data_IF_667642602614
#
_entry.id   IF_667642602614
#
_cell.length_a   1.000
_cell.length_b   1.000
_cell.length_c   1.000
_cell.angle_alpha   90.00
_cell.angle_beta   90.00
_cell.angle_gamma   90.00
#
_symmetry.space_group_name_H-M   'P 1'
#
loop_
_entity.id
_entity.type
_entity.pdbx_description
1 polymer ?
#
# COMPACT_ATOMS: atom_id res chain seq x y z
N UNK A 1 -27.01 -0.12 -6.52
CA UNK A 1 -26.37 -1.51 -6.63
C UNK A 1 -25.58 -1.32 -7.67
N UNK A 2 -24.26 -1.94 -7.58
CA UNK A 2 -23.52 -2.20 -8.20
C UNK A 2 -23.62 -3.22 -8.81
N UNK A 3 -23.02 -3.31 -10.12
CA UNK A 3 -23.18 -4.48 -11.47
C UNK A 3 -22.43 -5.79 -10.27
N UNK A 4 -23.34 -6.99 -10.26
CA UNK A 4 -22.88 -8.46 -10.25
C UNK A 4 -21.73 -8.58 -11.86
N UNK A 5 -20.38 -8.51 -11.70
CA UNK A 5 -19.25 -8.94 -12.56
C UNK A 5 -19.21 -10.02 -13.11
N UNK A 6 -19.42 -11.06 -12.26
CA UNK A 6 -19.55 -12.86 -12.71
C UNK A 6 -20.72 -13.37 -11.76
N UNK A 7 -22.23 -13.22 -12.51
CA UNK A 7 -23.10 -13.72 -11.89
C UNK A 7 -23.20 -15.48 -12.49
N UNK A 8 -22.20 -16.42 -12.37
CA UNK A 8 -21.85 -17.65 -12.93
C UNK A 8 -23.29 -19.04 -11.67
N UNK A 9 -23.69 -19.40 -12.60
CA UNK A 9 -24.58 -20.09 -11.43
C UNK A 9 -23.93 -21.60 -11.27
N UNK A 10 -22.27 -21.99 -11.83
CA UNK A 10 -21.95 -23.05 -11.31
C UNK A 10 -20.19 -22.20 -12.02
N UNK A 11 -18.89 -22.82 -10.99
CA UNK A 11 -17.98 -22.18 -10.86
C UNK A 11 -17.23 -21.82 -10.07
N UNK A 12 -15.96 -20.78 -10.02
CA UNK A 12 -15.28 -20.04 -9.07
C UNK A 12 -16.53 -18.18 -9.48
N UNK A 13 -17.18 -18.45 -8.30
CA UNK A 13 -18.65 -17.47 -8.19
C UNK A 13 -18.17 -15.85 -8.30
N UNK A 14 -16.48 -15.82 -7.72
CA UNK A 14 -16.17 -14.04 -7.21
C UNK A 14 -15.50 -13.47 -8.87
N UNK A 15 -15.89 -11.85 -8.36
CA UNK A 15 -15.06 -11.28 -9.44
C UNK A 15 -13.81 -10.62 -8.52
N UNK A 16 -13.13 -11.03 -7.85
CA UNK A 16 -12.25 -10.72 -6.82
C UNK A 16 -11.46 -8.92 -6.72
N UNK A 17 -12.81 -7.94 -6.91
CA UNK A 17 -12.38 -6.89 -7.22
C UNK A 17 -11.12 -5.89 -5.93
N UNK A 18 -10.23 -5.67 -7.19
CA UNK A 18 -8.63 -5.26 -6.13
C UNK A 18 -8.51 -3.85 -7.27
N UNK A 19 -7.45 -3.67 -5.92
CA UNK A 19 -6.97 -2.10 -6.45
C UNK A 19 -7.55 -1.00 -6.68
N UNK A 20 -8.10 -0.97 -5.39
CA UNK A 20 -9.83 0.41 -5.97
C UNK A 20 -8.61 1.68 -5.46
N UNK A 21 -9.50 2.51 -6.32
CA UNK A 21 -8.74 3.71 -6.81
C UNK A 21 -9.99 4.63 -7.22
N UNK A 22 -10.08 6.07 -6.46
CA UNK A 22 -11.30 6.76 -6.33
C UNK A 22 -10.33 7.68 -7.29
N UNK A 23 -11.39 8.38 -8.62
CA UNK A 23 -10.88 9.64 -8.96
C UNK A 23 -12.66 10.62 -9.57
N UNK A 24 -12.51 11.40 -8.94
CA UNK A 24 -13.89 11.85 -8.90
C UNK A 24 -14.91 11.39 -8.14
N UNK A 25 -15.99 11.06 -8.47
CA UNK A 25 -16.89 9.93 -8.38
C UNK A 25 -17.11 8.36 -8.65
N UNK A 26 -16.12 8.40 -9.92
CA UNK A 26 -15.65 7.18 -10.04
C UNK A 26 -14.69 6.70 -9.28
N UNK A 27 -15.35 5.07 -9.08
CA UNK A 27 -13.95 4.31 -8.57
C UNK A 27 -13.80 3.33 -9.63
N UNK A 28 -12.35 3.63 -9.99
CA UNK A 28 -12.18 2.20 -10.51
C UNK A 28 -10.93 0.96 -9.74
N UNK A 29 -10.74 0.16 -10.49
CA UNK A 29 -10.79 -1.45 -9.92
C UNK A 29 -10.42 -2.45 -10.63
N UNK A 30 -9.59 -3.23 -10.61
CA UNK A 30 -9.15 -4.32 -11.60
C UNK A 30 -10.75 -5.24 -10.60
N UNK A 31 -10.81 -6.20 -11.65
CA UNK A 31 -12.08 -7.07 -11.08
C UNK A 31 -11.91 -8.63 -12.52
N UNK A 32 -12.38 -9.65 -12.49
CA UNK A 32 -12.32 -10.92 -13.15
C UNK A 32 -13.50 -10.92 -13.33
N UNK A 33 -14.12 -11.20 -14.94
CA UNK A 33 -14.83 -11.77 -15.82
C UNK A 33 -14.58 -13.04 -16.56
N UNK A 34 -15.68 -14.09 -16.78
CA UNK A 34 -15.19 -15.43 -17.53
C UNK A 34 -14.88 -14.91 -18.98
N UNK A 35 -15.49 -13.70 -19.47
CA UNK A 35 -15.52 -13.61 -21.05
C UNK A 35 -14.13 -12.87 -21.17
N UNK A 36 -13.50 -12.19 -20.51
CA UNK A 36 -12.32 -11.01 -20.44
C UNK A 36 -11.10 -10.92 -19.34
N UNK A 37 -11.40 -12.10 -18.34
CA UNK A 37 -10.84 -11.83 -17.32
C UNK A 37 -10.53 -11.19 -16.25
N UNK A 38 -9.08 -10.85 -15.72
CA UNK A 38 -8.68 -9.55 -14.60
C UNK A 38 -8.49 -8.51 -15.85
N UNK A 39 -9.78 -7.61 -16.11
CA UNK A 39 -9.33 -6.54 -16.38
C UNK A 39 -9.79 -4.93 -15.75
N UNK A 40 -9.47 -3.64 -15.83
CA UNK A 40 -9.79 -2.53 -15.48
C UNK A 40 -11.38 -2.30 -15.27
N UNK A 41 -12.17 -2.29 -14.66
CA UNK A 41 -13.33 -2.03 -14.10
C UNK A 41 -13.80 -0.48 -13.64
N UNK A 42 -14.67 0.11 -14.00
CA UNK A 42 -15.20 1.09 -13.41
C UNK A 42 -16.81 1.32 -12.60
N UNK A 43 -16.84 1.97 -11.95
CA UNK A 43 -17.97 2.16 -10.91
C UNK A 43 -18.35 3.38 -10.55
N UNK A 44 -20.13 3.82 -10.56
CA UNK A 44 -20.41 5.40 -10.16
C UNK A 44 -21.16 4.95 -8.86
N UNK A 45 -21.16 3.15 -8.34
CA UNK A 45 -21.71 2.74 -7.51
C UNK A 45 -23.47 2.51 -7.96
N UNK A 46 -23.49 2.34 -9.34
CA UNK A 46 -24.72 2.02 -10.24
C UNK A 46 -24.84 0.66 -10.85
N UNK A 47 -25.49 -0.05 -11.12
CA UNK A 47 -25.41 -1.22 -12.19
C UNK A 47 -25.34 -1.14 -13.39
N UNK A 48 -26.15 0.17 -13.91
CA UNK A 48 -25.39 0.66 -15.24
C UNK A 48 -23.99 1.37 -15.34
N UNK A 49 -23.55 2.19 -13.91
CA UNK A 49 -22.30 2.24 -14.30
C UNK A 49 -21.13 1.95 -13.73
N UNK A 50 -21.47 0.37 -13.59
CA UNK A 50 -20.59 -0.56 -13.15
C UNK A 50 -20.23 -1.26 -14.54
N UNK A 51 -19.23 -1.14 -15.32
CA UNK A 51 -19.05 -1.39 -16.98
C UNK A 51 -17.16 -1.44 -16.80
N UNK A 52 -16.78 -2.68 -17.68
CA UNK A 52 -15.36 -2.83 -18.46
C UNK A 52 -14.86 -1.35 -18.90
N UNK A 53 -14.08 -0.94 -18.40
CA UNK A 53 -13.53 0.42 -19.24
C UNK A 53 -12.42 -0.12 -20.58
N UNK A 54 -11.97 -0.90 -20.49
CA UNK A 54 -11.41 -1.59 -21.64
C UNK A 54 -11.07 -3.58 -21.81
N UNK A 55 -11.33 -3.99 -23.09
CA UNK A 55 -10.51 -5.24 -22.68
C UNK A 55 -9.35 -5.06 -23.30
N UNK A 56 -8.21 -4.86 -22.35
CA UNK A 56 -6.91 -4.63 -23.04
C UNK A 56 -5.96 -5.61 -23.62
N UNK A 57 -6.18 -6.92 -23.11
CA UNK A 57 -6.02 -7.74 -24.34
C UNK A 57 -6.75 -8.75 -24.63
N UNK A 58 -7.20 -8.58 -26.01
CA UNK A 58 -8.57 -9.24 -26.79
C UNK A 58 -8.14 -11.03 -26.30
N UNK A 59 -6.35 -11.63 -26.14
CA UNK A 59 -6.03 -12.93 -26.22
C UNK A 59 -5.66 -13.73 -24.20
N UNK A 60 -5.97 -12.89 -23.46
CA UNK A 60 -5.08 -12.74 -22.37
C UNK A 60 -5.61 -11.96 -21.42
N UNK A 61 -5.37 -12.42 -20.44
CA UNK A 61 -5.86 -11.60 -18.87
C UNK A 61 -4.87 -9.88 -19.15
N UNK A 62 -4.88 -9.40 -18.93
CA UNK A 62 -4.05 -8.24 -18.61
C UNK A 62 -3.48 -7.96 -17.29
N UNK A 63 -4.05 -8.06 -16.48
CA UNK A 63 -3.59 -7.84 -14.94
C UNK A 63 -3.26 -6.42 -14.44
N UNK A 64 -4.44 -5.88 -14.69
CA UNK A 64 -3.81 -4.53 -14.28
C UNK A 64 -3.88 -4.26 -12.62
N UNK A 65 -2.47 -3.41 -12.51
CA UNK A 65 -2.04 -3.42 -11.14
C UNK A 65 -1.61 -1.82 -10.43
N UNK A 66 -1.32 -1.58 -9.41
CA UNK A 66 -1.25 0.04 -9.06
C UNK A 66 -1.83 1.51 -10.02
N UNK A 67 -2.93 0.76 -9.82
CA UNK A 67 -3.46 2.03 -10.14
C UNK A 67 -3.48 2.99 -9.28
N UNK A 68 -3.26 3.85 -10.08
CA UNK A 68 -2.65 5.30 -9.26
C UNK A 68 -3.32 6.64 -10.17
N UNK A 69 -4.10 7.49 -9.15
CA UNK A 69 -4.32 8.75 -9.74
C UNK A 69 -3.54 9.84 -9.46
N UNK A 70 -3.79 10.27 -10.81
CA UNK A 70 -2.36 11.53 -11.66
C UNK A 70 -3.40 12.52 -12.49
N UNK A 71 -3.77 13.85 -11.53
CA UNK A 71 -4.53 14.93 -12.20
C UNK A 71 -5.50 14.73 -12.81
N UNK A 72 -6.09 13.58 -12.40
CA UNK A 72 -7.59 13.15 -13.03
C UNK A 72 -7.70 12.10 -13.48
N UNK A 73 -6.34 11.51 -13.37
CA UNK A 73 -6.79 10.64 -14.64
C UNK A 73 -6.18 9.09 -13.94
N UNK A 74 -5.84 8.06 -14.11
CA UNK A 74 -5.63 6.79 -13.83
C UNK A 74 -4.43 6.25 -14.50
N UNK A 75 -2.88 5.76 -14.10
CA UNK A 75 -2.06 6.00 -14.36
C UNK A 75 -1.72 4.22 -13.73
N UNK A 76 -1.65 2.95 -14.33
CA UNK A 76 -1.53 1.93 -14.28
C UNK A 76 -0.86 0.88 -14.74
N UNK A 77 -0.08 -0.35 -14.49
CA UNK A 77 0.38 -0.94 -14.91
C UNK A 77 -0.53 -2.73 -15.64
N UNK A 78 0.01 -2.88 -17.10
CA UNK A 78 -0.57 -4.25 -17.25
C UNK A 78 0.11 -4.48 -18.55
N UNK A 79 -0.54 -5.67 -18.90
CA UNK A 79 0.48 -6.76 -19.54
C UNK A 79 -0.49 -7.01 -20.99
N UNK A 80 0.21 -7.70 -21.69
CA UNK A 80 -0.45 -8.37 -23.43
C UNK A 80 0.78 -9.07 -23.75
N UNK A 81 0.13 -10.19 -23.93
CA UNK A 81 0.89 -11.77 -24.03
C UNK A 81 1.72 -12.04 -25.84
N UNK A 82 1.59 -10.34 -26.48
CA UNK A 82 2.20 -10.65 -27.63
C UNK A 82 3.99 -9.43 -27.17
N UNK A 83 4.13 -9.22 -25.97
CA UNK A 83 4.57 -8.11 -25.98
C UNK A 83 5.55 -8.75 -24.17
N UNK A 84 6.70 -9.41 -24.53
CA UNK A 84 7.22 -9.91 -23.38
C UNK A 84 7.55 -8.74 -21.81
N UNK A 85 7.17 -7.81 -22.19
CA UNK A 85 6.91 -6.38 -21.18
C UNK A 85 5.48 -5.98 -21.24
N UNK A 86 5.67 -5.75 -19.89
CA UNK A 86 4.10 -4.78 -19.73
C UNK A 86 4.23 -3.62 -20.49
N UNK A 87 3.02 -2.62 -20.05
CA UNK A 87 3.13 -1.20 -20.01
C UNK A 87 2.93 -0.41 -18.64
N UNK A 88 3.41 1.00 -18.69
CA UNK A 88 2.14 1.92 -18.36
C UNK A 88 1.34 2.39 -19.55
N UNK A 89 0.20 2.33 -18.75
CA UNK A 89 -1.12 2.69 -19.20
C UNK A 89 -1.36 3.88 -18.50
N UNK A 90 -2.57 4.64 -19.27
CA UNK A 90 -3.69 5.76 -18.34
C UNK A 90 -4.54 5.29 -19.49
N UNK A 91 -5.60 5.65 -18.95
CA UNK A 91 -7.06 5.84 -18.71
C UNK A 91 -7.78 6.94 -18.01
N UNK A 92 -9.19 7.60 -19.04
CA UNK A 92 -9.76 8.38 -18.47
C UNK A 92 -11.08 7.89 -17.79
N UNK A 93 -11.48 7.05 -17.98
CA UNK A 93 -12.36 5.91 -17.88
C UNK A 93 -13.26 5.79 -19.24
N UNK A 94 -13.03 6.10 -20.30
CA UNK A 94 -13.56 5.49 -21.70
C UNK A 94 -12.58 4.24 -22.17
N UNK A 95 -12.85 4.05 -23.01
CA UNK A 95 -12.02 2.68 -23.95
C UNK A 95 -10.79 3.48 -24.87
N UNK A 96 -11.18 4.45 -25.35
CA UNK A 96 -10.79 5.68 -26.21
C UNK A 96 -9.56 6.13 -25.87
N UNK A 97 -9.89 6.81 -23.78
CA UNK A 97 -8.94 7.31 -23.39
C UNK A 97 -7.80 6.49 -22.84
N UNK A 98 -8.25 4.88 -22.54
CA UNK A 98 -7.17 3.57 -22.23
C UNK A 98 -6.62 3.44 -23.16
N UNK A 99 -5.27 3.92 -23.12
CA UNK A 99 -3.97 3.44 -23.86
C UNK A 99 -3.15 3.45 -23.36
N UNK A 100 -1.78 2.59 -23.92
CA UNK A 100 -0.26 2.46 -23.24
C UNK A 100 0.40 3.89 -23.35
N UNK A 101 1.18 4.04 -22.54
CA UNK A 101 2.07 5.17 -22.51
C UNK A 101 3.06 4.88 -23.00
N UNK A 102 3.84 3.75 -22.61
CA UNK A 102 4.97 3.51 -23.18
C UNK A 102 5.02 2.16 -22.55
N UNK A 103 5.73 1.12 -23.72
CA UNK A 103 6.23 -0.61 -23.01
C UNK A 103 7.55 -0.03 -21.75
N UNK A 104 7.48 -0.56 -20.93
CA UNK A 104 8.27 -1.10 -20.02
C UNK A 104 8.08 -2.69 -19.35
N UNK A 105 8.66 -2.56 -18.51
CA UNK A 105 8.36 -4.59 -17.74
C UNK A 105 8.34 -3.81 -16.12
N UNK A 106 7.49 -3.82 -15.65
CA UNK A 106 6.31 -3.35 -14.30
C UNK A 106 7.17 -4.56 -13.35
N UNK A 107 7.27 -5.60 -13.59
CA UNK A 107 7.35 -6.44 -12.78
C UNK A 107 9.09 -6.59 -11.93
N UNK A 108 8.99 -5.34 -11.46
CA UNK A 108 10.05 -4.69 -10.70
C UNK A 108 9.39 -5.44 -8.92
N UNK A 109 9.46 -7.19 -9.02
CA UNK A 109 9.10 -7.30 -7.62
C UNK A 109 7.91 -7.03 -7.11
N UNK A 110 6.91 -7.95 -7.30
CA UNK A 110 5.18 -7.75 -7.19
C UNK A 110 5.01 -7.43 -5.65
N UNK A 111 5.80 -7.26 -4.75
CA UNK A 111 5.80 -7.56 -3.35
C UNK A 111 5.44 -6.10 -2.39
N UNK A 112 6.27 -5.36 -2.70
CA UNK A 112 6.09 -3.98 -2.43
C UNK A 112 6.42 -2.59 -2.96
N UNK A 113 6.47 -3.15 -4.32
CA UNK A 113 6.86 -1.52 -5.18
C UNK A 113 5.76 -0.85 -4.66
N UNK A 114 5.67 0.59 -4.38
CA UNK A 114 4.89 1.99 -4.13
C UNK A 114 4.90 2.52 -5.10
N UNK A 115 4.11 3.42 -5.69
CA UNK A 115 3.77 4.50 -6.35
C UNK A 115 3.98 5.62 -5.85
N UNK A 116 4.92 6.61 -5.93
CA UNK A 116 5.09 7.66 -5.34
C UNK A 116 4.52 9.08 -6.27
N UNK A 117 3.30 10.11 -6.09
CA UNK A 117 2.86 10.65 -6.87
C UNK A 117 3.13 12.28 -6.34
N UNK A 118 4.55 13.00 -7.08
CA UNK A 118 4.94 13.66 -6.19
C UNK A 118 4.30 15.41 -7.66
N UNK A 119 3.79 16.62 -7.42
CA UNK A 119 4.12 17.80 -8.06
C UNK A 119 3.35 16.96 -9.50
N UNK A 120 2.07 16.37 -9.94
CA UNK A 120 1.64 15.98 -10.54
C UNK A 120 2.44 14.71 -11.64
N UNK A 121 3.34 14.08 -10.77
CA UNK A 121 4.44 12.68 -11.81
C UNK A 121 4.32 12.35 -10.57
N UNK A 122 4.16 10.78 -11.40
CA UNK A 122 4.59 9.37 -10.88
C UNK A 122 5.60 9.35 -11.01
N UNK A 123 6.13 8.38 -10.08
CA UNK A 123 7.37 7.67 -9.91
C UNK A 123 7.55 5.93 -9.39
N UNK A 124 8.00 5.41 -10.02
CA UNK A 124 7.76 4.14 -10.15
C UNK A 124 9.26 3.13 -10.55
N UNK A 125 9.15 1.79 -9.97
CA UNK A 125 10.38 1.37 -10.54
C UNK A 125 9.78 0.37 -11.53
N UNK A 126 10.94 0.56 -12.56
CA UNK A 126 10.54 -0.29 -13.77
C UNK A 126 11.50 -0.70 -14.81
N UNK A 127 11.64 -1.99 -14.88
CA UNK A 127 12.70 -2.18 -15.80
C UNK A 127 12.44 -1.54 -18.11
N UNK A 128 13.59 -2.23 -18.54
CA UNK A 128 13.19 -1.79 -20.16
C UNK A 128 14.41 -2.49 -20.81
N UNK A 129 14.41 -2.64 -21.91
CA UNK A 129 15.24 -3.91 -23.00
C UNK A 129 16.50 -3.57 -22.37
N UNK A 130 17.08 -2.93 -21.92
CA UNK A 130 18.34 -2.24 -21.65
C UNK A 130 18.50 -1.74 -20.29
N UNK A 131 17.76 -1.78 -19.36
CA UNK A 131 17.98 -1.60 -17.84
C UNK A 131 17.28 -2.72 -16.99
N UNK A 132 18.25 -3.14 -16.18
CA UNK A 132 16.72 -3.70 -14.73
C UNK A 132 16.26 -2.63 -13.87
N UNK A 133 15.58 -2.95 -13.08
CA UNK A 133 14.44 -2.40 -12.16
C UNK A 133 14.96 -1.03 -11.49
N UNK A 134 14.76 0.29 -11.98
CA UNK A 134 15.50 1.31 -11.94
C UNK A 134 14.51 2.66 -11.48
N UNK A 135 14.50 3.49 -11.13
CA UNK A 135 13.62 4.45 -10.95
C UNK A 135 13.28 5.51 -12.07
N UNK A 136 11.82 5.03 -12.47
CA UNK A 136 11.01 5.49 -13.40
C UNK A 136 10.47 6.79 -13.07
N UNK A 137 9.89 7.58 -14.03
CA UNK A 137 8.92 8.59 -13.84
C UNK A 137 8.00 9.15 -15.05
N UNK A 138 6.80 8.95 -14.57
CA UNK A 138 5.62 9.25 -15.38
C UNK A 138 4.95 10.76 -15.45
N UNK A 139 4.17 11.51 -16.07
CA UNK A 139 3.37 12.53 -16.48
C UNK A 139 2.00 12.11 -17.45
N UNK A 140 1.94 10.73 -17.15
CA UNK A 140 0.78 9.89 -18.55
C UNK A 140 1.11 10.64 -19.56
N UNK A 141 2.30 10.70 -20.03
CA UNK A 141 2.47 11.34 -21.71
C UNK A 141 3.67 10.66 -21.87
N UNK A 142 3.87 10.18 -23.08
CA UNK A 142 5.47 9.41 -23.72
C UNK A 142 6.90 10.02 -23.12
N UNK A 143 6.72 11.60 -23.60
CA UNK A 143 7.98 11.97 -23.35
C UNK A 143 8.36 12.23 -21.88
N UNK A 144 7.05 12.32 -21.18
CA UNK A 144 7.38 12.54 -19.71
C UNK A 144 7.88 11.57 -18.91
N UNK A 145 7.47 10.15 -20.12
CA UNK A 145 7.71 8.65 -18.91
C UNK A 145 8.98 8.38 -19.54
N UNK A 146 9.74 7.94 -18.47
CA UNK A 146 11.62 8.00 -18.81
C UNK A 146 12.23 7.95 -17.41
N UNK A 147 13.19 6.93 -17.63
CA UNK A 147 14.38 6.63 -16.70
C UNK A 147 15.11 8.02 -15.94
N UNK A 148 14.72 8.24 -14.41
CA UNK A 148 15.25 9.47 -13.42
C UNK A 148 17.03 8.63 -13.12
N UNK A 149 17.05 7.46 -12.96
CA UNK A 149 18.51 7.35 -12.77
C UNK A 149 18.56 5.01 -12.82
N UNK A 150 19.75 5.24 -13.43
CA UNK A 150 20.39 3.74 -13.05
C UNK A 150 20.98 3.88 -11.86
N UNK A 151 20.30 3.71 -10.88
CA UNK A 151 21.13 3.55 -9.21
C UNK A 151 22.03 2.84 -8.89
N UNK A 152 22.11 1.37 -9.79
CA UNK A 152 23.33 0.43 -9.35
C UNK A 152 23.41 -0.44 -10.78
N UNK A 153 24.64 0.54 -11.45
CA UNK A 153 25.04 0.22 -12.99
C UNK A 153 25.66 -1.24 -12.92
N UNK A 154 25.18 -2.70 -13.46
CA UNK A 154 25.59 -3.81 -13.42
C UNK A 154 25.04 -4.66 -14.35
N UNK A 155 25.71 -5.26 -14.52
CA UNK A 155 24.70 -6.35 -15.34
C UNK A 155 23.83 -7.34 -14.98
N UNK A 156 22.27 -7.01 -15.39
CA UNK A 156 21.27 -7.30 -15.23
C UNK A 156 20.85 -8.66 -14.72
N UNK A 157 21.72 -9.55 -14.54
CA UNK A 157 21.41 -10.77 -13.88
C UNK A 157 21.34 -11.56 -12.60
N UNK A 158 21.47 -10.07 -11.36
CA UNK A 158 21.98 -10.78 -10.40
C UNK A 158 20.83 -10.23 -9.50
N UNK A 159 20.36 -8.80 -10.13
CA UNK A 159 19.47 -7.87 -9.01
C UNK A 159 18.04 -8.83 -8.85
N UNK A 160 18.35 -9.47 -8.17
CA UNK A 160 16.94 -10.20 -7.40
C UNK A 160 16.66 -9.53 -6.39
N UNK A 161 17.33 -8.22 -6.08
CA UNK A 161 16.90 -7.72 -4.76
C UNK A 161 17.00 -6.10 -4.64
N UNK A 162 15.89 -5.45 -4.30
CA UNK A 162 15.08 -5.09 -4.18
C UNK A 162 14.39 -3.52 -4.09
N UNK A 163 13.52 -3.35 -5.04
CA UNK A 163 13.00 -1.77 -4.27
C UNK A 163 12.00 -2.17 -3.49
N UNK A 164 12.08 -1.30 -2.25
CA UNK A 164 11.70 -1.78 -1.01
C UNK A 164 10.44 -0.78 -0.73
N UNK A 165 10.76 0.13 -0.83
CA UNK A 165 9.76 1.14 -0.39
C UNK A 165 10.32 3.07 -1.19
N UNK A 166 8.91 3.54 -1.43
CA UNK A 166 9.20 4.79 -1.83
C UNK A 166 8.37 6.01 -0.84
N UNK A 167 8.96 7.00 -0.10
CA UNK A 167 8.33 7.67 0.59
C UNK A 167 8.16 9.39 0.26
N UNK A 168 7.50 10.08 0.59
CA UNK A 168 7.92 11.64 0.14
C UNK A 168 7.97 12.63 1.78
N UNK A 169 8.81 13.26 1.86
CA UNK A 169 9.29 14.56 3.08
C UNK A 169 9.93 16.00 2.33
N UNK A 170 8.83 16.62 2.80
CA UNK A 170 9.08 18.13 2.70
C UNK A 170 9.22 18.24 0.83
N UNK A 171 8.69 17.82 0.10
CA UNK A 171 9.00 17.29 -1.47
C UNK A 171 9.89 16.64 -1.86
N UNK A 172 11.03 16.18 -0.95
CA UNK A 172 11.88 15.02 -1.41
C UNK A 172 11.53 13.75 -1.41
N UNK A 173 11.93 13.27 -2.54
CA UNK A 173 11.20 11.70 -2.28
C UNK A 173 12.21 10.47 -2.06
N UNK A 174 11.82 9.98 -1.15
CA UNK A 174 12.89 9.40 0.05
C UNK A 174 12.90 7.29 -0.70
N UNK A 175 13.67 6.82 -0.98
CA UNK A 175 13.46 5.59 -1.47
C UNK A 175 14.23 4.51 -0.81
N UNK A 176 14.26 3.49 -0.55
CA UNK A 176 14.88 2.66 0.31
C UNK A 176 15.45 1.74 -1.37
N UNK A 177 16.72 1.53 -1.30
CA UNK A 177 17.38 0.99 -3.07
C UNK A 177 18.98 0.80 -2.68
N UNK A 178 18.68 -0.72 -2.93
CA UNK A 178 20.16 -1.42 -3.17
C UNK A 178 20.55 -1.03 -4.01
N UNK A 179 22.20 -0.78 -3.83
CA UNK A 179 23.41 -0.18 -4.34
C UNK A 179 24.49 -1.48 -4.47
N UNK A 180 25.49 -2.42 -5.34
CA UNK A 180 26.25 -3.51 -5.26
C UNK A 180 27.31 -2.97 -3.69
N UNK A 181 27.75 -1.52 -3.54
CA UNK A 181 28.52 -0.30 -2.83
C UNK A 181 28.24 -0.48 -1.52
N UNK A 182 26.84 -0.28 -1.48
CA UNK A 182 26.70 -0.24 -0.16
C UNK A 182 24.92 -0.66 0.24
N UNK A 183 24.53 -1.93 -0.28
CA UNK A 183 23.42 -2.67 0.27
C UNK A 183 22.14 -2.05 0.08
N UNK A 184 21.36 -2.83 0.51
CA UNK A 184 19.91 -1.42 0.52
C UNK A 184 19.71 -0.31 1.87
N UNK A 185 19.76 0.49 1.39
CA UNK A 185 20.08 1.91 2.14
C UNK A 185 19.51 3.08 1.85
N UNK A 186 19.16 4.13 2.41
CA UNK A 186 18.67 5.38 2.22
C UNK A 186 18.76 6.13 1.28
N UNK A 187 18.10 6.41 -0.05
CA UNK A 187 18.37 7.04 -0.90
C UNK A 187 17.36 8.32 -1.16
N UNK A 188 17.93 9.87 -1.58
CA UNK A 188 16.71 11.09 -1.79
C UNK A 188 16.63 10.89 -3.45
N UNK A 189 15.57 11.86 -4.11
CA UNK A 189 15.44 12.18 -5.31
C UNK A 189 14.82 13.52 -5.27
N UNK A 190 15.35 14.17 -6.68
CA UNK A 190 14.27 15.36 -6.80
C UNK A 190 13.44 15.16 -8.12
N UNK A 191 14.04 13.96 -8.52
CA UNK A 191 13.85 13.81 -9.83
C UNK A 191 14.33 13.42 -11.05
N UNK A 192 15.44 13.93 -10.33
CA UNK A 192 16.60 13.89 -11.53
C UNK A 192 17.58 12.78 -11.02
N UNK A 193 18.50 12.51 -11.96
CA UNK A 193 19.51 11.44 -12.10
C UNK A 193 20.64 12.36 -11.08
N UNK A 194 20.26 13.60 -11.19
CA UNK A 194 21.38 14.03 -10.56
C UNK A 194 21.13 14.62 -8.67
N UNK A 195 20.07 14.34 -8.89
CA UNK A 195 19.37 14.82 -7.31
C UNK A 195 19.21 13.12 -6.70
N UNK A 196 19.70 12.44 -7.54
CA UNK A 196 19.29 11.21 -6.82
C UNK A 196 20.38 10.26 -6.27
N UNK A 197 20.73 10.37 -4.91
CA UNK A 197 21.90 10.30 -4.38
C UNK A 197 21.56 9.58 -2.90
N UNK A 198 22.33 9.09 -2.36
CA UNK A 198 22.44 8.34 -1.28
C UNK A 198 22.52 9.52 0.27
N UNK A 199 21.56 9.05 1.04
CA UNK A 199 21.36 9.83 2.42
C UNK A 199 22.35 9.30 3.12
N UNK A 200 22.24 8.27 3.34
CA UNK A 200 22.91 8.05 4.48
C UNK A 200 23.26 6.11 3.91
N UNK A 201 24.73 5.76 4.11
CA UNK A 201 25.26 4.37 4.29
C UNK A 201 24.88 3.75 5.67
N UNK A 202 23.54 3.53 6.26
CA UNK A 202 23.16 3.14 7.90
C UNK A 202 23.75 1.85 8.10
N UNK A 203 23.94 0.70 7.33
CA UNK A 203 24.92 -0.35 7.62
C UNK A 203 26.47 0.00 6.59
N UNK A 204 27.18 0.34 7.43
CA UNK A 204 28.59 0.49 6.41
C UNK A 204 29.09 -0.85 5.56
N UNK A 205 29.54 -0.09 4.62
CA UNK A 205 30.01 -1.05 3.56
C UNK A 205 28.58 -2.21 2.61
N UNK A 206 29.00 -3.24 2.08
CA UNK A 206 28.19 -3.50 1.44
C UNK A 206 27.02 -4.68 1.79
N UNK A 207 27.00 -4.54 3.34
CA UNK A 207 25.79 -5.10 3.66
C UNK A 207 24.26 -3.89 3.80
N UNK A 208 23.36 -4.40 3.97
CA UNK A 208 22.06 -3.61 3.79
C UNK A 208 21.87 -3.65 5.47
N UNK A 209 20.85 -2.30 5.50
CA UNK A 209 20.06 -1.99 6.84
C UNK A 209 18.70 -2.10 6.70
N UNK A 210 18.06 -2.52 5.46
CA UNK A 210 16.72 -2.89 5.14
C UNK A 210 15.73 -2.10 5.36
N UNK A 211 16.04 -0.51 4.76
CA UNK A 211 14.85 0.28 5.39
C UNK A 211 13.56 0.33 5.08
N UNK A 212 12.81 -0.07 6.06
CA UNK A 212 11.09 -0.32 5.49
C UNK A 212 10.11 0.67 6.42
N UNK A 213 8.80 0.32 6.18
CA UNK A 213 8.04 1.03 6.80
C UNK A 213 8.14 2.61 6.73
N UNK A 214 8.70 3.01 5.72
CA UNK A 214 8.49 4.30 4.99
C UNK A 214 7.88 5.34 5.65
N UNK A 215 7.53 6.74 5.90
CA UNK A 215 6.76 6.98 6.44
C UNK A 215 7.09 8.84 6.49
N UNK A 216 5.96 9.72 6.14
CA UNK A 216 6.43 11.44 6.37
C UNK A 216 5.43 11.80 7.09
N UNK A 217 6.00 12.84 7.90
CA UNK A 217 5.32 13.45 8.88
C UNK A 217 6.32 14.51 9.65
N UNK A 218 5.64 15.92 9.42
CA UNK A 218 6.43 17.04 10.17
C UNK A 218 7.96 17.39 9.68
N UNK A 219 7.91 17.32 8.56
CA UNK A 219 9.32 17.38 7.67
C UNK A 219 10.29 16.02 8.00
N UNK A 220 9.84 15.04 8.54
CA UNK A 220 10.78 13.78 9.07
C UNK A 220 9.89 13.08 8.25
N UNK A 221 10.89 12.13 7.79
CA UNK A 221 10.92 10.61 7.64
C UNK A 221 11.04 9.57 8.89
N UNK A 222 10.26 8.29 8.92
CA UNK A 222 10.27 7.42 10.15
C UNK A 222 10.55 6.48 9.29
N UNK A 223 11.12 5.59 9.88
CA UNK A 223 11.62 4.01 9.20
C UNK A 223 11.98 3.13 9.50
N UNK A 224 11.89 1.77 9.99
CA UNK A 224 12.44 0.63 10.61
C UNK A 224 14.27 0.21 9.72
N UNK A 225 15.17 0.39 10.34
CA UNK A 225 16.25 0.20 9.65
C UNK A 225 16.87 -0.53 10.29
N UNK A 226 18.32 -1.38 10.22
CA UNK A 226 19.34 -2.47 11.44
C UNK A 226 20.47 -2.06 10.90
N UNK A 227 21.20 -1.66 11.52
CA UNK A 227 22.82 -1.19 11.58
C UNK A 227 23.70 -2.74 11.77
N UNK A 228 23.16 -3.64 12.14
CA UNK A 228 23.43 -5.15 12.52
C UNK A 228 21.82 -5.85 12.06
N UNK A 229 22.33 -6.78 11.32
CA UNK A 229 20.52 -7.70 11.42
C UNK A 229 20.86 -8.88 11.82
N UNK A 230 19.64 -9.51 12.46
CA UNK A 230 18.48 -8.57 12.18
C UNK A 230 17.58 -7.66 13.42
N UNK A 231 18.71 -6.99 13.65
CA UNK A 231 18.17 -5.48 15.23
C UNK A 231 17.52 -4.47 14.00
N UNK A 232 16.56 -4.78 13.97
CA UNK A 232 15.72 -3.12 13.56
C UNK A 232 15.43 -2.29 14.62
N UNK A 233 15.68 -1.03 14.18
CA UNK A 233 15.34 -0.06 14.96
C UNK A 233 14.13 0.95 14.46
N UNK A 234 13.71 1.92 15.37
CA UNK A 234 13.48 3.15 14.43
C UNK A 234 13.95 4.17 14.38
N UNK A 235 14.19 4.81 13.28
CA UNK A 235 14.91 5.92 12.36
C UNK A 235 14.10 7.10 11.87
N UNK A 236 14.53 8.22 11.72
CA UNK A 236 14.37 9.53 11.17
C UNK A 236 15.40 10.18 10.32
N UNK A 237 14.61 10.74 9.43
CA UNK A 237 15.72 11.66 8.75
C UNK A 237 14.88 12.90 7.86
N UNK A 238 15.19 14.09 7.29
CA UNK A 238 15.03 14.99 6.95
C UNK A 238 14.96 15.01 5.57
N UNK A 239 15.59 13.65 5.07
CA UNK A 239 16.67 14.10 4.04
C UNK A 239 17.92 14.17 3.61
N UNK A 240 18.63 14.78 4.76
CA UNK A 240 20.11 15.12 4.79
C UNK A 240 20.76 13.51 6.07
N UNK A 241 22.01 13.93 5.57
CA UNK A 241 23.06 13.12 6.40
C UNK A 241 22.92 12.79 7.89
N UNK A 242 22.84 14.46 8.40
CA UNK A 242 23.13 14.56 9.85
C UNK A 242 21.39 14.43 10.35
N UNK A 243 20.69 14.93 9.36
CA UNK A 243 19.34 14.39 9.98
C UNK A 243 18.60 13.02 10.23
N UNK A 244 19.32 12.48 9.33
CA UNK A 244 19.22 10.50 9.12
C UNK A 244 20.32 9.91 10.89
N UNK A 245 18.92 10.14 11.71
CA UNK A 245 19.46 9.30 13.27
C UNK A 245 18.40 8.36 13.71
N UNK A 246 18.98 7.60 14.36
CA UNK A 246 18.02 6.71 15.22
C UNK A 246 17.28 7.17 16.36
N UNK A 247 16.62 7.03 16.12
CA UNK A 247 15.14 7.42 17.30
C UNK A 247 15.29 7.13 18.71
N UNK A 248 15.72 5.41 18.88
CA UNK A 248 15.92 5.10 20.11
C UNK A 248 16.61 3.59 19.80
N UNK A 249 16.74 3.08 20.58
CA UNK A 249 17.82 1.31 20.82
C UNK A 249 16.49 0.10 21.00
N UNK A 250 15.31 0.63 20.88
CA UNK A 250 14.01 -0.48 21.09
C UNK A 250 13.94 -0.94 19.82
N UNK A 251 13.21 -2.17 19.63
CA UNK A 251 12.97 -3.13 18.25
C UNK A 251 11.47 -2.42 17.77
N UNK A 252 11.60 -1.82 16.72
CA UNK A 252 10.69 -1.23 15.96
C UNK A 252 8.92 -1.93 15.24
N UNK A 253 7.91 -1.69 15.11
CA UNK A 253 7.23 -2.04 14.26
C UNK A 253 6.54 -0.90 13.46
N UNK A 254 6.04 -1.26 12.28
CA UNK A 254 5.42 0.23 10.80
C UNK A 254 4.67 0.93 11.87
N UNK A 255 5.27 2.25 11.79
CA UNK A 255 4.54 3.60 12.34
C UNK A 255 3.25 3.67 11.23
N UNK A 256 1.92 4.36 11.96
CA UNK A 256 0.82 4.72 11.41
C UNK A 256 0.24 5.64 12.00
N UNK A 257 -0.14 6.70 11.10
CA UNK A 257 0.04 7.93 11.88
C UNK A 257 -1.39 8.87 12.12
N UNK A 258 -1.57 9.42 13.46
CA UNK A 258 -2.23 10.24 13.64
C UNK A 258 -1.70 11.90 14.20
N UNK A 259 -1.85 13.13 13.90
CA UNK A 259 -2.25 13.81 14.49
C UNK A 259 -0.46 14.49 15.62
N UNK A 260 0.50 13.98 14.96
CA UNK A 260 1.71 14.09 15.52
C UNK A 260 1.68 12.57 16.48
N UNK A 261 1.14 11.49 16.35
CA UNK A 261 1.06 10.07 17.20
C UNK A 261 1.51 8.61 15.93
N UNK A 262 2.58 8.27 16.05
CA UNK A 262 2.88 7.02 15.46
C UNK A 262 1.59 5.70 16.41
N UNK A 263 1.07 5.25 15.42
CA UNK A 263 0.99 3.48 16.15
C UNK A 263 1.75 2.15 15.73
N UNK A 264 2.46 1.24 16.09
CA UNK A 264 2.85 -0.03 15.58
C UNK A 264 2.26 -1.38 16.33
N UNK A 265 2.27 -2.14 15.54
CA UNK A 265 2.09 -3.49 16.43
C UNK A 265 3.50 -4.01 17.24
N UNK A 266 3.41 -4.03 18.47
CA UNK A 266 4.91 -4.44 18.97
C UNK A 266 4.51 -5.35 20.38
N UNK A 267 5.11 -6.01 20.43
CA UNK A 267 5.80 -7.00 21.38
C UNK A 267 6.76 -6.52 22.27
N UNK A 268 6.00 -6.76 23.58
CA UNK A 268 7.23 -6.02 24.68
C UNK A 268 7.45 -7.38 25.73
N UNK A 269 7.28 -8.30 24.70
CA UNK A 269 7.45 -9.87 25.47
C UNK A 269 6.73 -10.49 26.86
N UNK A 270 5.64 -8.83 27.21
CA UNK A 270 4.80 -9.67 28.15
C UNK A 270 3.36 -9.66 27.96
N UNK A 271 3.17 -9.10 26.75
CA UNK A 271 1.66 -9.07 26.35
C UNK A 271 1.19 -9.79 25.01
N UNK A 272 2.44 -10.29 24.17
CA UNK A 272 2.86 -10.54 22.74
C UNK A 272 2.30 -8.86 22.27
N UNK A 273 2.33 -9.27 20.74
CA UNK A 273 2.17 -8.42 19.95
C UNK A 273 0.89 -7.67 19.88
N UNK A 274 1.36 -6.68 20.36
CA UNK A 274 -0.20 -5.42 20.29
C UNK A 274 -0.52 -3.95 19.82
N UNK A 275 -1.07 -3.58 19.77
CA UNK A 275 -1.05 -1.96 19.16
C UNK A 275 -0.80 -0.81 20.14
N UNK A 276 0.37 -0.07 19.82
CA UNK A 276 0.87 0.73 20.43
C UNK A 276 1.17 2.26 19.42
N UNK A 277 1.07 3.10 20.80
CA UNK A 277 1.13 4.79 20.01
C UNK A 277 2.80 5.20 20.61
N UNK A 278 3.16 6.29 19.35
CA UNK A 278 3.97 6.90 19.67
C UNK A 278 4.33 8.33 19.15
N UNK A 279 4.64 9.37 19.76
CA UNK A 279 4.64 10.89 19.98
C UNK A 279 6.49 11.10 19.07
N UNK A 280 7.48 9.94 18.31
CA UNK A 280 8.69 10.19 17.59
C UNK A 280 9.67 9.98 18.79
N UNK A 281 9.39 10.11 20.21
CA UNK A 281 10.01 9.47 21.01
C UNK A 281 10.24 8.08 22.13
N UNK A 282 11.07 8.05 22.76
CA UNK A 282 11.21 6.99 23.55
C UNK A 282 9.98 7.01 24.06
N UNK A 283 9.87 7.82 25.29
CA UNK A 283 9.07 8.03 27.00
C UNK A 283 7.44 8.29 25.93
N UNK A 284 6.96 8.43 24.65
CA UNK A 284 5.88 8.90 23.82
C UNK A 284 5.35 7.62 23.54
N UNK A 285 6.16 6.16 23.75
CA UNK A 285 5.69 5.21 23.17
C UNK A 285 5.11 4.12 24.78
N UNK A 286 3.96 4.03 23.99
CA UNK A 286 2.67 3.71 25.25
C UNK A 286 2.08 2.34 24.47
N UNK A 287 1.50 1.26 25.30
CA UNK A 287 0.24 0.38 24.59
C UNK A 287 -0.54 1.26 24.48
N UNK A 288 -1.68 1.30 23.59
CA UNK A 288 -2.92 1.58 23.74
C UNK A 288 -4.29 0.93 24.34
N UNK A 289 -4.10 -0.40 23.98
CA UNK A 289 -4.91 -1.41 24.92
C UNK A 289 -4.10 -3.09 24.78
N UNK A 290 -4.17 -3.54 25.87
CA UNK A 290 -4.26 -5.23 25.72
C UNK A 290 -5.46 -5.79 25.55
N UNK A 291 -5.91 -5.91 24.01
CA UNK A 291 -6.86 -6.05 23.38
C UNK A 291 -7.13 -8.18 23.11
N UNK A 292 -6.32 -8.51 23.04
CA UNK A 292 -6.29 -10.66 23.25
C UNK A 292 -5.21 -10.21 25.03
N UNK A 293 -6.03 -10.33 26.15
CA UNK A 293 -5.87 -10.28 27.45
C UNK A 293 -4.45 -11.48 27.78
N UNK A 294 -3.38 -10.92 28.20
CA UNK A 294 -2.70 -11.60 28.66
C UNK A 294 -1.13 -11.71 27.22
N UNK A 295 -0.94 -12.66 27.31
CA UNK A 295 0.45 -13.27 26.40
C UNK A 295 0.31 -13.14 24.94
N UNK A 296 -0.99 -13.24 24.76
CA UNK A 296 -1.33 -13.42 23.25
C UNK A 296 -1.47 -12.38 22.18
N UNK A 297 -1.00 -12.30 21.29
CA UNK A 297 -1.54 -11.34 20.61
C UNK A 297 -2.56 -11.26 20.19
N UNK A 298 -2.76 -9.75 19.75
CA UNK A 298 -4.08 -9.03 19.12
C UNK A 298 -3.95 -8.79 17.43
N UNK A 299 -2.59 -8.55 17.13
CA UNK A 299 -2.05 -8.26 15.94
C UNK A 299 -1.55 -9.40 14.48
N UNK A 300 -2.26 -9.51 13.53
CA UNK A 300 -1.32 -10.51 12.76
C UNK A 300 -0.22 -10.42 13.21
N UNK A 301 0.43 -11.06 12.70
CA UNK A 301 2.20 -11.55 12.62
C UNK A 301 2.97 -11.76 11.67
N UNK A 302 1.97 -10.92 10.65
CA UNK A 302 2.73 -11.02 9.24
C UNK A 302 2.54 -9.03 9.54
N UNK A 303 3.47 -8.11 9.06
CA UNK A 303 3.61 -6.95 8.53
C UNK A 303 2.03 -6.56 7.66
N UNK A 304 0.85 -7.01 7.70
CA UNK A 304 -0.50 -6.87 7.73
C UNK A 304 -0.41 -5.23 8.44
N UNK A 305 -0.46 -4.38 7.04
CA UNK A 305 -0.57 -2.84 6.93
C UNK A 305 -1.90 -3.01 7.70
N UNK A 306 -1.46 -1.83 9.17
CA UNK A 306 -2.60 -1.25 9.35
C UNK A 306 -3.52 -0.60 8.19
N UNK A 307 -4.16 -0.90 6.88
CA UNK A 307 -4.84 -0.34 5.81
C UNK A 307 -6.20 0.40 6.50
N UNK A 308 -5.51 1.24 7.64
CA UNK A 308 -6.58 1.96 7.94
C UNK A 308 -5.99 3.37 7.77
N UNK A 309 -7.17 4.29 6.49
CA UNK A 309 -7.25 5.48 6.19
C UNK A 309 -7.89 5.96 7.01
N UNK A 310 -7.37 7.00 8.24
CA UNK A 310 -7.56 8.03 9.16
C UNK A 310 -8.68 8.80 8.84
N UNK A 311 -9.74 8.56 9.36
CA UNK A 311 -11.58 9.67 9.39
C UNK A 311 -11.93 10.11 10.34
N UNK A 312 -11.82 11.18 9.93
CA UNK A 312 -12.26 12.00 11.01
C UNK A 312 -11.77 11.48 12.50
N UNK A 313 -10.35 11.59 12.68
CA UNK A 313 -9.34 10.71 13.88
C UNK A 313 -9.82 9.87 14.47
N UNK A 314 -10.50 9.09 13.59
CA UNK A 314 -10.65 7.46 13.70
C UNK A 314 -9.80 6.36 12.46
N UNK A 315 -8.75 5.66 13.79
CA UNK A 315 -7.72 4.59 12.73
C UNK A 315 -8.87 3.63 12.45
N UNK A 316 -9.05 2.76 11.57
CA UNK A 316 -9.71 1.68 11.66
C UNK A 316 -8.37 0.20 10.87
N UNK A 317 -8.16 -1.14 11.61
CA UNK A 317 -7.48 -2.04 11.85
C UNK A 317 -7.88 -3.29 11.73
N UNK A 318 -7.08 -4.09 11.62
CA UNK A 318 -7.40 -5.82 11.74
C UNK A 318 -7.31 -6.26 13.36
N UNK A 319 -7.53 -6.94 14.07
CA UNK A 319 -7.05 -7.32 15.32
C UNK A 319 -8.05 -8.76 16.08
N UNK A 320 -7.45 -9.20 16.84
CA UNK A 320 -8.45 -10.69 17.51
C UNK A 320 -7.89 -10.49 19.02
N UNK A 321 -9.74 -10.29 19.48
CA UNK A 321 -9.87 -10.25 21.00
C UNK A 321 -9.37 -11.38 21.86
N UNK A 322 -9.14 -12.89 21.14
CA UNK A 322 -9.35 -14.09 21.55
C UNK A 322 -10.42 -14.64 21.45
N UNK A 323 -11.72 -14.41 21.35
CA UNK A 323 -12.94 -14.36 21.12
C UNK A 323 -13.91 -14.58 19.78
N UNK A 324 -13.09 -13.78 19.14
CA UNK A 324 -14.11 -13.44 17.77
C UNK A 324 -13.23 -13.45 16.50
N UNK A 325 -11.81 -14.07 17.04
CA UNK A 325 -10.96 -13.99 15.53
C UNK A 325 -10.38 -12.59 14.69
N UNK A 326 -9.92 -12.55 13.90
CA UNK A 326 -9.45 -11.63 13.21
C UNK A 326 -10.42 -10.74 12.64
N UNK A 327 -11.18 -9.00 13.25
CA UNK A 327 -12.18 -8.94 12.46
C UNK A 327 -11.92 -7.10 12.26
N UNK A 328 -13.11 -6.32 12.04
CA UNK A 328 -12.53 -4.89 11.75
C UNK A 328 -12.55 -4.38 13.26
N UNK A 329 -11.77 -3.58 13.59
CA UNK A 329 -11.71 -2.63 14.63
C UNK A 329 -11.29 -1.23 14.05
N UNK A 330 -11.58 -0.11 15.23
CA UNK A 330 -11.70 1.11 15.06
C UNK A 330 -11.13 2.01 16.53
N UNK A 331 -10.09 2.84 16.36
CA UNK A 331 -9.44 4.27 17.70
C UNK A 331 -9.46 4.86 17.30
N UNK A 332 -9.87 5.96 18.32
CA UNK A 332 -10.15 7.81 18.13
C UNK A 332 -9.02 8.11 18.89
N UNK A 333 -8.29 7.60 19.30
CA UNK A 333 -6.83 8.18 20.42
C UNK A 333 -7.26 7.50 21.47
N UNK A 334 -8.39 7.12 22.39
CA UNK A 334 -8.37 6.92 24.26
C UNK A 334 -8.44 5.48 23.99
N UNK A 335 -8.39 4.83 25.40
CA UNK A 335 -8.74 3.36 25.17
C UNK A 335 -10.15 2.92 25.35
N UNK A 336 -11.02 3.88 25.55
CA UNK A 336 -12.92 3.67 25.50
C UNK A 336 -12.72 3.49 24.10
N UNK A 337 -12.11 4.61 22.92
CA UNK A 337 -12.40 4.39 21.92
C UNK A 337 -11.62 3.10 21.16
N UNK A 338 -10.87 2.89 21.52
CA UNK A 338 -10.76 1.77 21.29
C UNK A 338 -11.55 0.07 21.28
N UNK A 339 -12.32 -0.11 19.58
CA UNK A 339 -13.25 -1.49 19.95
C UNK A 339 -13.64 -1.97 19.05
N UNK A 340 -13.71 -3.38 18.74
CA UNK A 340 -14.48 -3.79 17.15
C UNK A 340 -15.87 -3.00 16.80
N UNK A 341 -15.79 -2.45 15.78
CA UNK A 341 -17.02 -2.25 14.64
C UNK A 341 -17.71 -3.37 14.46
N UNK A 342 -17.50 -4.42 14.13
CA UNK A 342 -19.17 -5.46 14.40
C UNK A 342 -18.01 -7.24 14.20
N UNK A 343 -18.36 -7.89 14.43
CA UNK A 343 -18.24 -9.33 14.32
C UNK A 343 -18.79 -9.55 13.01
N UNK A 344 -18.18 -9.91 11.92
CA UNK A 344 -18.59 -9.73 10.58
C UNK A 344 -18.50 -11.52 10.16
N UNK A 345 -17.42 -12.22 10.28
CA UNK A 345 -17.59 -13.70 10.50
C UNK A 345 -18.46 -14.14 12.01
N UNK A 346 -19.51 -14.18 12.25
CA UNK A 346 -19.85 -14.64 13.68
C UNK A 346 -18.82 -15.64 14.40
N UNK A 347 -18.63 -15.57 15.83
CA UNK A 347 -17.97 -16.79 16.14
C UNK A 347 -16.55 -16.19 16.32
N UNK A 348 -15.44 -17.42 16.25
CA UNK A 348 -13.94 -17.68 16.37
C UNK A 348 -13.13 -17.16 15.25
N UNK A 349 -14.07 -17.55 14.32
CA UNK A 349 -13.39 -17.66 12.83
C UNK A 349 -13.23 -16.15 12.16
N UNK A 350 -12.42 -15.64 11.71
CA UNK A 350 -12.09 -14.57 10.96
C UNK A 350 -13.03 -14.18 9.34
N UNK A 351 -12.84 -12.81 9.82
CA UNK A 351 -13.82 -12.13 8.39
C UNK A 351 -12.57 -11.40 7.57
N UNK A 352 -10.94 -11.87 7.87
CA UNK A 352 -10.30 -11.28 6.64
C UNK A 352 -10.36 -9.53 5.95
N UNK A 353 -10.59 -8.50 7.03
CA UNK A 353 -11.22 -7.23 6.34
C UNK A 353 -9.87 -6.80 5.89
N UNK A 354 -9.95 -6.47 4.70
CA UNK A 354 -8.69 -6.14 3.58
C UNK A 354 -9.25 -5.02 2.62
N UNK A 355 -8.14 -4.28 1.69
CA UNK A 355 -8.72 -3.78 0.48
C UNK A 355 -9.30 -2.05 0.89
N UNK A 356 -9.13 -1.63 1.95
CA UNK A 356 -9.51 -0.46 2.18
C UNK A 356 -9.40 0.61 1.66
N UNK A 357 -10.79 1.63 1.08
CA UNK A 357 -10.54 2.79 0.57
C UNK A 357 -11.68 3.76 1.05
N UNK A 358 -11.47 4.90 1.18
CA UNK A 358 -12.62 5.84 1.39
C UNK A 358 -13.53 6.42 0.45
N UNK A 359 -14.52 6.92 0.63
CA UNK A 359 -14.76 7.59 -0.58
C UNK A 359 -16.53 7.88 0.03
N UNK A 360 -16.99 9.30 -0.02
CA UNK A 360 -18.14 9.82 0.32
C UNK A 360 -18.78 9.48 1.46
N UNK A 361 -17.96 9.65 2.49
CA UNK A 361 -18.35 9.31 4.18
C UNK A 361 -18.36 7.88 4.27
N UNK A 362 -17.59 6.78 3.10
CA UNK A 362 -17.64 5.37 3.68
C UNK A 362 -16.85 5.02 3.72
N UNK A 363 -15.66 3.91 4.61
CA UNK A 363 -14.98 3.13 4.06
C UNK A 363 -15.51 1.97 3.67
N UNK A 364 -14.26 1.66 2.39
CA UNK A 364 -15.22 0.34 1.92
C UNK A 364 -13.93 -0.38 1.54
N UNK A 365 -14.22 -1.88 1.97
CA UNK A 365 -13.23 -2.55 2.33
C UNK A 365 -13.89 -4.11 1.65
N UNK A 366 -12.85 -4.99 1.58
CA UNK A 366 -13.52 -6.79 1.49
C UNK A 366 -13.69 -7.45 2.89
N UNK A 367 -14.29 -8.14 2.96
CA UNK A 367 -14.22 -9.51 4.23
C UNK A 367 -15.52 -10.24 4.03
N UNK A 368 -14.98 -11.57 4.65
CA UNK A 368 -15.67 -12.66 4.53
C UNK A 368 -17.29 -13.00 5.67
N UNK A 369 -18.22 -13.42 5.26
CA UNK A 369 -18.86 -13.31 6.68
C UNK A 369 -19.30 -14.57 6.91
N UNK A 370 -18.73 -15.55 6.32
CA UNK A 370 -18.71 -17.25 6.75
C UNK A 370 -19.52 -17.92 6.16
N UNK A 371 -20.61 -16.87 5.27
CA UNK A 371 -21.51 -17.65 4.45
C UNK A 371 -21.77 -17.34 2.91
N UNK A 372 -21.43 -16.21 2.60
CA UNK A 372 -21.03 -15.67 1.13
C UNK A 372 -19.63 -15.44 0.67
N UNK A 373 -18.36 -15.91 1.55
CA UNK A 373 -17.35 -15.47 0.90
C UNK A 373 -16.80 -14.01 1.47
N UNK A 374 -15.44 -13.70 0.81
CA UNK A 374 -15.16 -12.39 0.33
C UNK A 374 -16.09 -11.30 -0.27
N UNK A 375 -16.78 -10.19 0.49
CA UNK A 375 -17.35 -10.07 -0.78
C UNK A 375 -17.05 -8.35 -0.51
N UNK A 376 -17.61 -6.92 -1.06
CA UNK A 376 -17.51 -5.65 -0.68
C UNK A 376 -18.20 -5.12 -0.16
N UNK A 377 -17.68 -4.44 1.40
CA UNK A 377 -18.18 -4.12 2.38
C UNK A 377 -18.05 -2.20 2.14
N UNK A 378 -19.06 -1.64 2.25
CA UNK A 378 -19.63 -0.49 3.14
C UNK A 378 -19.58 0.32 4.16
N UNK A 379 -18.84 0.75 4.91
CA UNK A 379 -19.27 1.31 6.53
C UNK A 379 -19.14 2.71 6.58
N UNK A 380 -20.50 3.74 6.99
CA UNK A 380 -20.94 4.95 7.46
C UNK A 380 -19.26 4.79 8.59
N UNK A 381 -18.78 5.58 8.48
CA UNK A 381 -17.91 6.49 10.06
C UNK A 381 -17.90 7.54 10.16
N UNK A 382 -18.76 8.22 9.69
CA UNK A 382 -19.41 9.55 9.77
C UNK A 382 -20.54 10.30 11.42
N UNK A 383 -20.94 8.63 11.36
CA UNK A 383 -22.18 8.74 12.21
C UNK A 383 -21.23 8.21 13.88
N UNK A 384 -21.00 8.94 14.75
CA UNK A 384 -19.93 8.43 16.24
C UNK A 384 -20.74 7.18 17.15
N UNK A 385 -21.90 6.76 16.38
CA UNK A 385 -22.54 5.68 17.06
C UNK A 385 -23.80 4.89 15.81
N UNK A 386 -23.79 3.49 16.02
CA UNK A 386 -24.46 2.43 15.21
C UNK A 386 -23.94 1.57 14.00
N UNK A 387 -23.84 0.66 14.08
CA UNK A 387 -24.34 -0.60 12.93
C UNK A 387 -23.49 -0.73 11.35
N UNK A 388 -22.91 -1.66 11.21
CA UNK A 388 -22.78 -1.50 9.63
C UNK A 388 -23.56 -1.90 8.55
N UNK A 389 -23.68 -0.58 7.41
CA UNK A 389 -24.68 -0.77 6.30
C UNK A 389 -24.72 -2.32 5.55
N UNK A 390 -25.20 -2.95 5.79
CA UNK A 390 -24.75 -4.20 5.05
C UNK A 390 -25.12 -3.69 3.12
N UNK A 391 -24.31 -3.42 2.16
CA UNK A 391 -24.90 -3.91 1.16
C UNK A 391 -24.63 -5.09 0.43
N UNK A 392 -26.01 -5.52 -0.02
CA UNK A 392 -26.12 -6.43 -0.95
C UNK A 392 -25.67 -6.61 -2.50
#
# INVERSE_FOLDING_TARGET
MVRDINPALTGMKHSYPSEITRIGDILFFRAFDPDHCDELWKSDGTEAGTMLVKDIDTVACSYPHHLTKLEGKLLFEASTVHEAAGGLWVSDGSTEGTRRVEQINPWCNLTRSKHAVINGVLFFPAASGTTDCELWRSDGTLTGTRLVKDIDPGPSALSFFEWSEMALVDGILILSVYHTGFGDELWKSDGSGAGTVLIKDIRPGVGSSYPSGLFGYNQWLYFNAAELHPEFKLWKSDGTLDGTQMVGDREAVSPIHQDGLHYSAYDDGIYGMELWKSDGTVEGLVMVKDINPGPASSMPNTPVSIEGKLLDGVLTFVANDGNHGFELWKIDGTLEGTVMVADINPGTDPSHPGRFTYSSGKLFFSADDGSHGVELWALDITRRASLPLIFR
#
